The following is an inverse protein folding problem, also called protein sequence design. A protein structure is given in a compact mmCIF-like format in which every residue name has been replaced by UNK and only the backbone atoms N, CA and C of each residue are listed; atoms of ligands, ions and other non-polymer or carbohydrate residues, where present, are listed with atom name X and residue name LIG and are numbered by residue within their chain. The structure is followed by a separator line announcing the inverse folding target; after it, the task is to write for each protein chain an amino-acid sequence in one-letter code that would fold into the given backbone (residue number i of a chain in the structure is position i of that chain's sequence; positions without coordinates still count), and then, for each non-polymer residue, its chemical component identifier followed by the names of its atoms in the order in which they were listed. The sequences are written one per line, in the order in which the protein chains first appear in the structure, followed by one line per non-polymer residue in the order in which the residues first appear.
data_IF_146246174356
#
_entry.id   IF_146246174356
#
_cell.length_a   1.000
_cell.length_b   1.000
_cell.length_c   1.000
_cell.angle_alpha   90.00
_cell.angle_beta   90.00
_cell.angle_gamma   90.00
#
_symmetry.space_group_name_H-M   'P 1'
#
loop_
_entity.id
_entity.type
_entity.pdbx_description
1 polymer ?
#
# COMPACT_ATOMS: atom_id res chain seq x y z
N UNK A 1 25.46 17.64 -13.76
CA UNK A 1 25.04 16.41 -12.60
C UNK A 1 24.21 15.43 -12.39
N UNK A 2 24.50 14.00 -11.91
CA UNK A 2 23.32 13.38 -12.06
C UNK A 2 22.32 13.79 -10.91
N UNK A 3 21.06 13.79 -11.18
CA UNK A 3 20.17 14.52 -9.80
C UNK A 3 19.43 12.63 -9.82
N UNK A 4 19.18 12.86 -8.57
CA UNK A 4 17.78 12.06 -7.54
C UNK A 4 16.45 12.12 -7.85
N UNK A 5 15.80 11.36 -8.81
CA UNK A 5 14.12 11.79 -8.48
C UNK A 5 13.56 11.17 -7.58
N UNK A 6 12.86 11.35 -7.12
CA UNK A 6 11.80 10.91 -6.36
C UNK A 6 10.23 11.07 -6.79
N UNK A 7 9.64 10.48 -6.34
CA UNK A 7 8.17 10.31 -7.14
C UNK A 7 7.44 10.05 -5.95
N UNK A 8 6.42 10.35 -5.58
CA UNK A 8 5.51 10.36 -4.19
C UNK A 8 4.49 9.77 -5.14
N UNK A 9 3.47 9.03 -4.70
CA UNK A 9 2.10 8.28 -5.12
C UNK A 9 1.30 8.33 -3.50
N UNK A 10 0.35 9.72 -3.82
CA UNK A 10 -0.52 9.31 -2.07
C UNK A 10 -1.60 8.79 -1.94
N UNK A 11 -1.71 8.24 -1.32
CA UNK A 11 -2.95 7.56 -0.61
C UNK A 11 -4.43 7.32 -1.55
N UNK A 12 -5.67 6.65 -1.06
CA UNK A 12 -7.17 6.64 -0.97
C UNK A 12 -7.11 8.27 -0.07
N UNK A 13 -8.21 9.24 -0.61
CA UNK A 13 -8.15 10.37 -0.02
C UNK A 13 -7.35 10.97 -0.56
N UNK A 14 -5.63 10.84 -0.86
CA UNK A 14 -4.91 11.63 -1.11
C UNK A 14 -5.15 12.64 -2.49
N UNK A 15 -5.45 13.92 -1.93
CA UNK A 15 -5.28 15.19 -2.74
C UNK A 15 -3.33 15.44 -3.08
N UNK A 16 -3.04 15.09 -4.22
CA UNK A 16 -1.59 16.12 -4.26
C UNK A 16 -2.07 17.54 -3.68
N UNK A 17 -2.38 18.38 -3.99
CA UNK A 17 -3.05 19.78 -3.57
C UNK A 17 -4.16 19.92 -3.66
N UNK A 18 -4.98 20.20 -2.27
CA UNK A 18 -6.60 20.51 -2.54
C UNK A 18 -6.61 21.83 -2.01
N UNK A 19 -6.53 22.94 -2.87
CA UNK A 19 -6.36 24.30 -1.96
C UNK A 19 -5.13 24.50 -1.85
N UNK A 20 -4.95 24.99 -0.52
CA UNK A 20 -3.46 25.09 0.25
C UNK A 20 -3.05 24.27 1.21
N UNK A 21 -3.10 22.42 0.75
CA UNK A 21 -2.82 21.39 1.68
C UNK A 21 -2.30 21.28 0.79
N UNK A 22 -0.79 20.91 1.36
CA UNK A 22 0.12 19.60 0.14
C UNK A 22 0.01 18.69 1.25
N UNK A 23 -0.22 17.13 0.85
CA UNK A 23 -0.30 16.51 1.99
C UNK A 23 1.29 16.02 1.97
N UNK A 24 2.14 15.87 1.33
CA UNK A 24 3.72 15.80 1.56
C UNK A 24 4.47 16.90 1.84
N UNK A 25 3.55 17.82 2.61
CA UNK A 25 4.51 18.78 2.94
C UNK A 25 6.16 18.78 3.83
N UNK A 26 5.30 18.40 4.69
CA UNK A 26 6.08 18.22 5.62
C UNK A 26 7.34 16.82 5.27
N UNK A 27 6.79 15.86 4.93
CA UNK A 27 7.68 14.74 4.04
C UNK A 27 8.72 15.31 2.49
N UNK A 28 8.32 16.00 2.16
CA UNK A 28 9.21 16.85 1.17
C UNK A 28 10.03 17.66 1.51
N UNK A 29 10.02 18.19 2.78
CA UNK A 29 10.96 19.06 3.10
C UNK A 29 11.73 18.43 4.34
N UNK A 30 11.79 17.09 4.45
CA UNK A 30 11.98 16.42 5.02
C UNK A 30 12.96 15.42 4.70
N UNK A 31 13.04 14.46 3.02
CA UNK A 31 13.27 14.42 2.43
C UNK A 31 14.73 14.89 1.96
N UNK A 32 13.90 16.72 1.07
CA UNK A 32 15.29 17.54 0.60
C UNK A 32 16.57 17.88 1.71
N UNK A 33 15.89 18.30 3.22
CA UNK A 33 16.99 18.31 3.65
C UNK A 33 17.92 17.30 4.27
N UNK A 34 17.53 16.12 4.04
CA UNK A 34 18.34 14.60 4.35
C UNK A 34 18.94 14.43 2.62
N UNK A 35 19.00 14.98 1.37
CA UNK A 35 19.59 14.50 0.35
C UNK A 35 20.73 15.93 0.39
N UNK A 36 20.02 17.16 0.72
CA UNK A 36 21.08 17.98 1.00
C UNK A 36 22.17 18.01 1.87
N UNK A 37 21.87 17.42 3.28
CA UNK A 37 23.35 17.13 4.61
C UNK A 37 24.19 16.52 3.74
N UNK A 38 23.82 15.31 2.72
CA UNK A 38 24.18 14.21 2.20
C UNK A 38 25.23 15.16 0.57
N UNK A 39 25.10 16.50 0.29
CA UNK A 39 25.61 17.15 -0.89
C UNK A 39 24.64 16.26 -1.90
N UNK A 40 23.61 16.16 -1.97
CA UNK A 40 23.49 15.98 -3.00
C UNK A 40 22.18 16.42 -4.07
N UNK A 41 22.00 16.49 -4.84
CA UNK A 41 20.49 17.38 -5.63
C UNK A 41 19.41 16.03 -5.47
N UNK A 42 18.06 16.47 -5.27
CA UNK A 42 17.10 15.58 -5.29
C UNK A 42 16.03 16.48 -6.22
N UNK A 43 15.06 15.78 -7.28
CA UNK A 43 14.18 16.03 -7.46
C UNK A 43 12.61 15.30 -7.12
N UNK A 44 11.91 16.16 -6.36
CA UNK A 44 10.42 15.25 -5.78
C UNK A 44 9.29 15.70 -6.63
N UNK A 45 8.93 15.03 -7.18
CA UNK A 45 7.53 14.98 -7.54
C UNK A 45 6.32 14.49 -7.05
N UNK A 46 5.12 14.81 -7.10
CA UNK A 46 4.04 14.32 -6.37
C UNK A 46 3.33 13.76 -7.32
N UNK A 47 2.73 12.16 -7.75
CA UNK A 47 1.30 11.56 -8.57
C UNK A 47 0.22 12.24 -8.17
N UNK A 48 -0.35 13.14 -9.20
CA UNK A 48 -2.07 13.35 -9.27
C UNK A 48 -2.69 12.45 -9.72
N UNK A 49 -3.19 11.26 -8.36
CA UNK A 49 -4.37 10.66 -8.88
C UNK A 49 -5.29 10.85 -8.26
N UNK A 50 -6.75 10.63 -8.85
CA UNK A 50 -7.77 10.10 -8.31
C UNK A 50 -7.94 9.66 -6.93
N UNK A 51 -8.95 10.43 -5.84
CA UNK A 51 -9.18 9.56 -4.71
C UNK A 51 -9.21 7.49 -4.47
N UNK A 52 -10.00 7.44 -5.59
CA UNK A 52 -10.38 6.31 -5.39
C UNK A 52 -10.60 5.76 -7.01
N UNK A 53 -10.37 6.12 -7.86
CA UNK A 53 -9.52 5.42 -9.40
C UNK A 53 -9.14 4.21 -8.55
N UNK A 54 -9.13 3.04 -9.88
CA UNK A 54 -8.44 1.42 -9.77
C UNK A 54 -6.77 1.82 -9.59
N UNK A 55 -6.17 1.05 -9.08
CA UNK A 55 -5.40 0.98 -8.39
C UNK A 55 -4.13 1.43 -10.31
N UNK A 56 -4.94 0.07 -11.23
CA UNK A 56 -3.90 0.31 -12.36
C UNK A 56 -4.01 1.72 -12.92
N UNK A 57 -5.56 2.21 -13.26
CA UNK A 57 -5.39 3.42 -13.71
C UNK A 57 -4.87 4.41 -12.72
N UNK A 58 -4.35 4.54 -11.52
CA UNK A 58 -3.57 5.38 -11.13
C UNK A 58 -1.51 5.00 -11.01
N UNK A 59 -1.73 3.73 -10.99
CA UNK A 59 -0.05 3.86 -11.51
C UNK A 59 0.41 3.95 -12.85
N UNK A 60 -0.80 3.80 -14.04
CA UNK A 60 -0.99 4.59 -15.36
C UNK A 60 -0.78 5.96 -15.15
N UNK A 61 -0.92 6.47 -14.12
CA UNK A 61 -0.85 7.93 -14.15
C UNK A 61 1.03 8.46 -13.36
N UNK A 62 1.51 7.27 -12.03
CA UNK A 62 2.02 7.43 -11.90
C UNK A 62 3.65 7.06 -13.16
N UNK A 63 3.32 6.31 -14.06
CA UNK A 63 4.03 5.78 -15.21
C UNK A 63 4.39 6.90 -16.14
N UNK A 64 3.13 7.63 -16.61
CA UNK A 64 3.59 9.27 -16.96
C UNK A 64 4.29 9.98 -16.95
N UNK A 65 3.85 10.58 -15.11
CA UNK A 65 4.55 11.01 -14.54
C UNK A 65 5.90 11.27 -15.05
N UNK A 66 6.40 10.05 -14.29
CA UNK A 66 8.25 9.35 -14.03
C UNK A 66 8.67 9.50 -15.69
N UNK A 67 7.91 8.81 -16.68
CA UNK A 67 8.30 9.23 -17.95
C UNK A 67 8.33 10.47 -18.46
N UNK A 68 7.21 11.84 -18.10
CA UNK A 68 7.78 12.83 -18.25
C UNK A 68 8.38 13.74 -17.58
N UNK A 69 8.79 13.43 -16.83
CA UNK A 69 9.85 14.33 -16.04
C UNK A 69 10.92 13.56 -15.27
N UNK A 70 11.31 12.39 -15.90
CA UNK A 70 12.63 11.82 -15.59
C UNK A 70 14.05 12.18 -16.07
N UNK A 71 13.82 13.09 -17.48
CA UNK A 71 15.24 13.21 -18.42
C UNK A 71 15.90 12.19 -18.59
N UNK A 72 16.93 12.33 -19.38
CA UNK A 72 18.12 11.20 -19.88
C UNK A 72 19.01 11.50 -19.35
N UNK A 73 19.35 12.15 -18.04
CA UNK A 73 20.81 12.51 -17.42
C UNK A 73 21.22 10.91 -16.54
N UNK A 74 20.60 10.19 -16.91
CA UNK A 74 21.07 8.54 -16.48
C UNK A 74 20.77 8.75 -14.51
N UNK A 75 20.09 9.57 -14.05
CA UNK A 75 20.59 9.57 -12.43
C UNK A 75 19.15 8.80 -11.44
N UNK A 76 19.26 8.35 -10.49
CA UNK A 76 18.41 7.27 -9.80
C UNK A 76 17.28 8.11 -9.46
N UNK A 77 16.50 7.07 -9.96
CA UNK A 77 14.61 7.04 -9.52
C UNK A 77 14.47 6.02 -8.17
N UNK A 78 13.84 6.78 -7.78
CA UNK A 78 12.94 6.42 -6.55
C UNK A 78 11.49 6.71 -6.54
N UNK A 79 10.51 5.53 -6.40
CA UNK A 79 9.51 5.63 -5.65
C UNK A 79 9.30 5.23 -4.73
N UNK A 80 8.28 6.41 -3.50
CA UNK A 80 7.55 6.56 -2.31
C UNK A 80 5.92 6.18 -2.51
N UNK A 81 5.16 5.29 -1.94
CA UNK A 81 4.12 5.43 -2.00
C UNK A 81 3.20 5.00 -0.38
N UNK A 82 2.50 6.34 -0.50
CA UNK A 82 1.69 6.02 1.04
C UNK A 82 0.49 5.17 0.70
N UNK A 83 -0.11 4.41 1.47
CA UNK A 83 -1.28 3.68 1.48
C UNK A 83 -1.40 3.29 0.17
N UNK A 84 -2.80 3.38 -0.25
CA UNK A 84 -2.68 2.94 -2.06
C UNK A 84 -1.78 3.14 -2.52
N UNK A 85 -1.05 4.22 -2.65
CA UNK A 85 0.22 4.62 -3.45
C UNK A 85 1.10 3.87 -3.21
N UNK A 86 1.75 2.89 -2.73
CA UNK A 86 2.37 2.17 -2.53
C UNK A 86 2.10 0.55 -3.33
N UNK A 87 0.94 0.63 -3.52
CA UNK A 87 0.33 -0.86 -4.74
C UNK A 87 0.70 -0.49 -6.03
N UNK A 88 0.79 1.24 -6.18
CA UNK A 88 0.87 2.41 -7.43
C UNK A 88 2.36 2.42 -7.61
N UNK A 89 3.22 2.23 -6.64
CA UNK A 89 4.90 2.13 -7.11
C UNK A 89 5.24 0.88 -7.02
N UNK A 90 4.52 -0.50 -6.83
CA UNK A 90 4.86 -1.67 -6.77
C UNK A 90 4.70 -2.29 -7.88
N UNK A 91 3.14 -1.85 -8.40
CA UNK A 91 2.47 -1.86 -10.03
C UNK A 91 4.00 -1.44 -11.16
N UNK A 92 4.07 -0.05 -10.91
CA UNK A 92 5.19 0.52 -12.04
C UNK A 92 6.26 -0.33 -12.16
N UNK A 93 6.59 -0.71 -10.62
CA UNK A 93 8.18 -1.35 -10.56
C UNK A 93 7.55 -2.48 -11.32
N UNK A 94 6.70 -3.91 -10.87
CA UNK A 94 7.09 -4.97 -11.83
C UNK A 94 6.81 -5.47 -12.97
N UNK A 95 7.56 -6.31 -13.33
CA UNK A 95 8.06 -6.83 -14.58
C UNK A 95 6.77 -6.93 -15.52
N UNK A 96 5.73 -8.01 -14.97
CA UNK A 96 4.38 -8.39 -15.31
C UNK A 96 3.33 -7.26 -15.53
N UNK A 97 3.44 -6.29 -15.19
CA UNK A 97 2.27 -5.46 -15.66
C UNK A 97 1.99 -4.87 -16.41
N UNK A 98 0.59 -5.04 -16.60
CA UNK A 98 0.23 -4.40 -17.90
C UNK A 98 -0.65 -3.70 -17.17
N UNK A 99 -0.58 -2.37 -17.99
CA UNK A 99 -0.83 -1.06 -17.40
C UNK A 99 -1.90 -0.74 -18.97
N UNK A 100 -2.94 0.16 -18.77
CA UNK A 100 -3.75 0.69 -19.66
C UNK A 100 -2.98 1.49 -20.70
N UNK A 101 -3.56 1.77 -21.79
CA UNK A 101 -3.52 2.66 -22.66
C UNK A 101 -1.89 2.74 -23.32
N UNK A 102 -1.27 4.34 -23.37
CA UNK A 102 0.12 4.13 -23.69
C UNK A 102 1.02 3.92 -22.67
N UNK A 103 0.71 3.65 -21.16
CA UNK A 103 1.37 4.06 -20.51
C UNK A 103 1.89 2.72 -20.38
N UNK A 104 1.96 1.40 -20.79
CA UNK A 104 2.93 0.28 -20.55
C UNK A 104 4.00 0.46 -21.48
N UNK A 105 4.04 1.51 -22.25
CA UNK A 105 5.37 1.43 -22.98
C UNK A 105 5.91 2.67 -22.87
N UNK A 106 5.55 3.46 -21.55
CA UNK A 106 6.34 4.77 -20.95
C UNK A 106 6.76 4.11 -19.45
N UNK A 107 7.60 2.80 -19.40
CA UNK A 107 8.21 2.02 -18.53
C UNK A 107 9.62 1.88 -18.75
N UNK A 108 10.31 2.98 -19.41
CA UNK A 108 11.94 2.93 -19.86
C UNK A 108 12.47 2.87 -19.06
N UNK A 109 12.05 4.08 -18.34
CA UNK A 109 12.91 4.56 -17.06
C UNK A 109 13.32 3.14 -15.75
N UNK A 110 12.12 2.23 -15.68
CA UNK A 110 12.46 1.27 -14.55
C UNK A 110 13.66 0.77 -14.34
N UNK A 111 14.76 0.90 -15.84
CA UNK A 111 16.03 0.41 -15.95
C UNK A 111 16.85 1.50 -14.89
N UNK A 112 16.30 2.30 -14.23
CA UNK A 112 16.69 3.81 -13.98
C UNK A 112 16.71 3.57 -11.84
N UNK A 113 15.43 2.75 -12.17
CA UNK A 113 14.63 2.44 -10.47
C UNK A 113 15.35 1.82 -9.28
N UNK A 114 15.88 1.98 -8.65
CA UNK A 114 16.38 1.87 -7.46
C UNK A 114 16.35 1.87 -6.03
N UNK A 115 14.67 1.79 -5.65
CA UNK A 115 14.02 1.49 -4.64
C UNK A 115 12.44 2.00 -4.94
N UNK A 116 12.14 1.26 -4.35
CA UNK A 116 10.53 0.94 -4.14
C UNK A 116 10.05 1.14 -2.56
N UNK A 117 9.41 2.86 -1.88
CA UNK A 117 9.16 2.28 -0.28
C UNK A 117 7.85 2.63 -0.49
N UNK A 118 7.20 1.64 0.84
CA UNK A 118 5.55 1.60 0.51
C UNK A 118 5.70 2.02 1.94
N UNK A 119 4.56 2.79 2.59
CA UNK A 119 4.12 3.06 3.86
C UNK A 119 2.97 2.94 3.76
N UNK A 120 2.54 2.27 5.34
CA UNK A 120 1.58 1.58 5.62
C UNK A 120 0.68 1.47 3.97
N UNK A 121 1.00 0.67 3.54
CA UNK A 121 0.16 0.36 2.01
C UNK A 121 -0.63 -0.92 2.36
N UNK A 122 -2.05 -0.98 2.31
CA UNK A 122 -2.49 -2.14 2.31
C UNK A 122 -2.33 -3.60 1.07
N UNK A 123 -0.98 -4.02 1.80
CA UNK A 123 0.04 -4.85 0.58
C UNK A 123 -1.23 -6.16 0.49
N UNK A 124 -2.43 -6.67 1.76
CA UNK A 124 -3.10 -7.48 1.43
C UNK A 124 -4.33 -6.94 1.85
N UNK A 125 -4.55 -6.25 1.46
CA UNK A 125 -5.76 -5.34 1.37
C UNK A 125 -6.33 -4.50 3.08
N UNK A 126 -7.47 -4.45 3.26
CA UNK A 126 -7.80 -3.94 4.83
C UNK A 126 -9.52 -4.43 4.51
N UNK A 127 -10.11 -4.75 5.90
CA UNK A 127 -11.53 -5.16 6.01
C UNK A 127 -12.39 -3.43 5.70
N UNK A 128 -11.73 -2.78 6.21
CA UNK A 128 -11.98 -1.08 5.63
C UNK A 128 -12.75 -0.98 4.51
N UNK A 129 -12.22 -1.22 3.70
CA UNK A 129 -12.56 -1.45 1.82
C UNK A 129 -13.73 -2.08 1.27
N UNK A 130 -13.84 -3.18 2.07
CA UNK A 130 -14.91 -3.98 2.04
C UNK A 130 -16.49 -3.33 2.77
N UNK A 131 -15.92 -3.01 4.30
CA UNK A 131 -17.26 -1.66 4.52
C UNK A 131 -17.58 -0.36 3.70
N UNK A 132 -16.39 -0.24 3.26
CA UNK A 132 -16.81 1.30 2.53
C UNK A 132 -17.51 0.68 0.75
N UNK A 133 -17.23 -0.21 0.22
CA UNK A 133 -18.26 -0.68 -0.57
C UNK A 133 -19.72 -0.81 -0.33
N UNK A 134 -20.28 -1.15 0.99
CA UNK A 134 -21.64 -0.78 0.66
C UNK A 134 -22.23 0.44 1.19
N UNK A 135 -23.63 0.41 0.84
CA UNK A 135 -23.84 2.03 0.60
C UNK A 135 -23.97 2.30 1.65
N UNK A 136 -24.14 1.96 3.01
CA UNK A 136 -23.70 3.16 4.06
C UNK A 136 -22.24 3.22 4.46
N UNK A 137 -21.82 2.34 4.15
CA UNK A 137 -20.15 2.38 3.98
C UNK A 137 -19.86 3.92 2.96
N UNK A 138 -20.35 4.09 2.20
CA UNK A 138 -20.25 4.77 0.72
C UNK A 138 -20.27 6.19 1.49
N UNK A 139 -21.46 6.35 2.10
CA UNK A 139 -22.33 7.77 2.32
C UNK A 139 -21.18 7.88 3.97
N UNK A 140 -20.99 7.13 4.73
CA UNK A 140 -20.04 7.43 5.80
C UNK A 140 -18.61 7.64 5.55
N UNK A 141 -18.02 7.31 4.01
CA UNK A 141 -16.84 7.47 3.74
C UNK A 141 -16.66 8.48 2.71
N UNK A 142 -17.99 9.13 2.66
CA UNK A 142 -17.79 10.47 1.82
C UNK A 142 -17.86 11.63 2.90
N UNK A 143 -18.19 11.15 4.19
CA UNK A 143 -18.58 12.25 5.25
C UNK A 143 -17.47 12.36 5.96
N UNK A 144 -16.37 11.24 6.71
CA UNK A 144 -14.89 11.29 6.63
C UNK A 144 -13.81 11.77 6.00
N UNK A 145 -14.27 11.46 4.64
CA UNK A 145 -13.21 12.38 3.64
C UNK A 145 -13.08 13.50 3.80
N UNK A 146 -15.04 14.12 3.92
CA UNK A 146 -15.21 15.75 3.69
C UNK A 146 -14.66 16.26 5.29
N UNK A 147 -14.63 15.33 5.96
CA UNK A 147 -14.28 16.17 7.50
C UNK A 147 -12.68 15.91 7.47
N UNK A 148 -11.76 15.13 7.28
CA UNK A 148 -10.78 15.07 6.65
C UNK A 148 -10.08 16.39 6.16
N UNK A 149 -10.68 16.64 5.02
CA UNK A 149 -10.48 17.61 4.04
C UNK A 149 -10.32 19.25 5.20
N UNK A 150 -11.87 19.17 5.71
CA UNK A 150 -12.02 20.04 6.80
C UNK A 150 -10.90 20.28 7.39
N UNK A 151 -10.71 19.37 8.51
CA UNK A 151 -9.95 19.80 9.49
C UNK A 151 -8.42 19.69 9.24
N UNK A 152 -7.87 19.36 7.93
CA UNK A 152 -6.73 19.03 7.67
C UNK A 152 -6.52 21.12 7.05
N UNK A 153 -7.38 22.02 6.69
CA UNK A 153 -7.61 23.09 5.98
C UNK A 153 -7.84 24.18 7.25
N UNK A 154 -8.87 23.29 7.99
CA UNK A 154 -9.31 24.67 9.18
C UNK A 154 -8.83 24.23 10.61
N UNK A 155 -7.97 23.16 10.69
CA UNK A 155 -7.25 22.94 11.94
C UNK A 155 -8.96 22.32 13.33
N UNK A 156 -9.61 22.49 12.58
CA UNK A 156 -10.57 22.32 13.64
C UNK A 156 -12.28 22.62 12.65
N UNK A 157 -12.84 21.42 12.21
CA UNK A 157 -14.25 21.51 11.22
C UNK A 157 -15.05 21.50 12.03
N UNK A 158 -16.58 22.06 11.83
CA UNK A 158 -17.59 22.65 12.21
C UNK A 158 -17.98 21.28 13.21
N UNK A 159 -18.07 21.71 14.62
CA UNK A 159 -18.42 20.32 15.77
C UNK A 159 -20.10 19.99 15.30
N UNK A 160 -20.98 20.56 15.29
CA UNK A 160 -22.42 19.80 14.74
C UNK A 160 -22.03 18.81 13.72
N UNK A 161 -20.98 18.88 12.79
CA UNK A 161 -21.07 18.22 11.37
C UNK A 161 -20.27 16.84 11.96
N UNK A 162 -19.32 17.43 12.97
CA UNK A 162 -18.38 15.64 13.17
C UNK A 162 -19.14 15.03 14.89
N UNK A 163 -19.94 16.04 14.85
CA UNK A 163 -20.95 15.45 16.41
C UNK A 163 -21.60 14.55 15.33
N UNK A 164 -22.40 14.71 14.51
CA UNK A 164 -23.40 13.94 13.35
C UNK A 164 -22.80 12.79 13.54
N UNK A 165 -21.62 12.43 12.48
CA UNK A 165 -20.67 11.66 12.27
C UNK A 165 -20.41 10.11 13.60
N UNK A 166 -20.15 11.31 14.75
CA UNK A 166 -19.96 10.03 15.59
C UNK A 166 -21.02 9.45 16.02
N UNK A 167 -21.79 9.67 15.67
CA UNK A 167 -23.13 9.11 16.59
C UNK A 167 -23.19 8.50 14.99
N UNK A 168 -23.33 8.61 13.84
CA UNK A 168 -23.42 7.14 12.82
C UNK A 168 -22.80 5.97 12.84
N UNK A 169 -21.60 6.40 13.07
CA UNK A 169 -20.05 5.25 13.38
C UNK A 169 -20.54 4.89 14.73
N UNK A 170 -21.22 5.24 15.88
CA UNK A 170 -21.26 4.59 17.26
C UNK A 170 -22.57 3.79 16.69
N UNK A 171 -24.09 4.25 16.06
CA UNK A 171 -24.75 3.24 15.45
C UNK A 171 -24.29 1.91 14.48
N UNK A 172 -23.80 2.41 13.56
CA UNK A 172 -22.81 1.62 13.16
C UNK A 172 -22.49 0.13 13.76
N UNK A 173 -21.78 0.41 14.51
CA UNK A 173 -20.86 -0.48 15.46
C UNK A 173 -21.37 -1.16 16.42
N UNK A 174 -23.09 -1.16 16.77
CA UNK A 174 -23.50 -1.50 18.03
C UNK A 174 -24.52 -2.28 17.33
N UNK A 175 -24.60 -2.33 15.73
CA UNK A 175 -25.64 -3.18 15.44
C UNK A 175 -26.96 -2.53 15.30
N UNK A 176 -27.21 -1.52 15.82
CA UNK A 176 -28.66 -0.88 15.76
C UNK A 176 -29.31 -0.22 14.26
N UNK A 177 -29.55 -1.53 13.57
CA UNK A 177 -30.36 -1.73 12.19
C UNK A 177 -31.25 -0.55 11.74
N UNK A 178 -31.32 0.57 12.55
CA UNK A 178 -32.12 1.58 11.68
C UNK A 178 -31.29 2.46 10.47
N UNK A 179 -31.31 1.49 9.71
CA UNK A 179 -30.04 2.23 8.55
C UNK A 179 -31.19 3.73 8.00
N UNK A 180 -32.11 3.89 8.03
CA UNK A 180 -32.74 5.32 8.00
C UNK A 180 -32.10 6.38 8.51
N UNK A 181 -31.74 6.07 10.12
CA UNK A 181 -31.34 6.73 11.12
C UNK A 181 -30.17 7.57 10.71
N UNK A 182 -29.11 6.55 10.53
CA UNK A 182 -28.07 6.72 10.32
C UNK A 182 -27.78 7.32 8.80
N UNK A 183 -28.54 7.47 8.01
CA UNK A 183 -28.79 7.66 6.67
C UNK A 183 -29.05 9.29 6.45
N UNK A 184 -30.35 9.48 7.15
CA UNK A 184 -30.69 10.82 7.46
C UNK A 184 -30.14 11.94 8.26
N UNK A 185 -28.84 10.84 9.14
CA UNK A 185 -27.94 11.77 9.99
C UNK A 185 -26.49 12.27 9.12
N UNK A 186 -26.08 11.54 7.94
CA UNK A 186 -25.22 11.42 6.88
C UNK A 186 -25.72 12.57 5.75
N UNK A 187 -26.93 12.13 5.67
CA UNK A 187 -27.42 13.11 4.85
C UNK A 187 -27.31 14.54 5.36
N UNK A 188 -27.90 14.80 6.51
CA UNK A 188 -27.93 15.97 6.90
C UNK A 188 -26.25 16.64 7.07
N UNK A 189 -25.03 15.87 7.33
CA UNK A 189 -23.71 16.28 7.46
C UNK A 189 -23.39 16.54 5.97
N UNK A 190 -23.56 15.85 5.03
CA UNK A 190 -23.52 16.38 3.50
C UNK A 190 -24.01 17.67 3.47
N UNK A 191 -25.41 18.01 3.44
CA UNK A 191 -25.82 19.27 3.10
C UNK A 191 -24.88 20.19 3.75
N UNK A 192 -24.64 20.53 4.57
CA UNK A 192 -24.05 21.25 6.06
C UNK A 192 -22.19 21.68 5.30
N UNK A 193 -22.06 20.31 4.57
CA UNK A 193 -20.52 20.40 3.81
C UNK A 193 -21.23 21.00 2.98
N UNK A 194 -22.26 20.58 2.11
CA UNK A 194 -22.08 20.87 0.21
C UNK A 194 -22.35 22.00 0.63
N UNK A 195 -22.81 22.65 1.34
CA UNK A 195 -22.95 24.49 1.47
C UNK A 195 -21.83 25.02 1.95
N UNK A 196 -21.00 24.53 2.46
CA UNK A 196 -19.54 24.67 3.34
C UNK A 196 -18.30 24.83 2.14
N UNK A 197 -18.65 24.23 1.35
CA UNK A 197 -17.59 23.24 0.25
C UNK A 197 -17.36 24.40 -1.09
N UNK A 198 -15.63 24.46 -1.39
CA UNK A 198 -15.79 25.50 -2.34
C UNK A 198 -15.95 23.86 -3.41
N UNK A 199 -15.82 25.04 -4.63
CA UNK A 199 -16.40 24.21 -6.38
C UNK A 199 -15.30 22.88 -6.30
N UNK A 200 -13.81 23.08 -6.12
CA UNK A 200 -13.00 22.13 -6.05
C UNK A 200 -13.50 21.21 -5.36
N UNK A 201 -13.45 21.06 -3.78
CA UNK A 201 -13.80 20.28 -2.84
C UNK A 201 -15.24 19.41 -3.32
N UNK A 202 -16.15 20.39 -4.25
CA UNK A 202 -17.38 19.84 -4.56
C UNK A 202 -17.10 18.63 -5.65
N UNK A 203 -16.31 19.05 -6.69
CA UNK A 203 -15.83 18.15 -7.68
C UNK A 203 -15.14 17.13 -7.23
N UNK A 204 -13.95 17.22 -6.21
CA UNK A 204 -13.36 16.09 -5.95
C UNK A 204 -14.07 15.07 -4.88
N UNK A 205 -14.79 15.54 -4.10
CA UNK A 205 -15.95 14.89 -3.79
C UNK A 205 -16.93 13.86 -4.93
N UNK A 206 -17.41 14.21 -5.50
CA UNK A 206 -17.82 13.97 -7.02
C UNK A 206 -17.09 12.71 -7.45
N UNK A 207 -15.80 12.69 -7.41
CA UNK A 207 -15.00 11.80 -7.94
C UNK A 207 -14.36 10.63 -6.53
N UNK A 208 -14.55 11.01 -5.66
CA UNK A 208 -14.91 10.09 -4.62
C UNK A 208 -16.39 9.26 -5.15
N UNK A 209 -17.08 9.77 -4.85
CA UNK A 209 -18.41 9.12 -5.35
C UNK A 209 -18.87 8.16 -6.73
N UNK A 210 -18.33 8.79 -7.53
CA UNK A 210 -18.54 7.95 -8.73
C UNK A 210 -17.88 7.16 -9.16
N UNK A 211 -16.13 7.63 -8.89
CA UNK A 211 -15.37 5.80 -8.90
C UNK A 211 -15.58 4.99 -7.71
N UNK A 212 -15.15 3.84 -7.82
CA UNK A 212 -15.36 2.91 -6.76
C UNK A 212 -13.99 2.05 -6.67
N UNK A 213 -12.83 2.00 -8.05
CA UNK A 213 -12.16 1.18 -8.44
C UNK A 213 -10.96 0.79 -7.48
N UNK A 214 -10.55 1.54 -6.41
CA UNK A 214 -9.60 1.36 -5.52
C UNK A 214 -9.89 0.44 -4.24
N UNK A 215 -11.61 1.35 -3.65
CA UNK A 215 -12.06 0.74 -3.28
C UNK A 215 -12.30 -0.83 -3.05
N UNK A 216 -13.08 -1.27 -4.68
CA UNK A 216 -13.21 -2.77 -4.48
C UNK A 216 -11.68 -3.52 -4.27
N UNK A 217 -10.66 -2.81 -5.15
CA UNK A 217 -9.69 -3.76 -5.23
C UNK A 217 -8.98 -3.90 -3.86
N UNK A 218 -8.90 -2.79 -3.18
CA UNK A 218 -8.03 -2.74 -2.02
C UNK A 218 -9.13 -3.64 -1.13
N UNK A 219 -10.51 -4.91 -0.86
CA UNK A 219 -10.85 -5.72 -0.69
C UNK A 219 -9.64 -6.96 -0.33
N UNK A 220 -9.60 -7.46 1.07
CA UNK A 220 -8.40 -8.29 1.01
C UNK A 220 -9.02 -9.77 -0.19
N UNK A 221 -10.13 -10.42 0.06
CA UNK A 221 -10.42 -10.85 -1.41
C UNK A 221 -9.98 -10.22 -2.55
N UNK A 222 -9.77 -9.22 -2.61
CA UNK A 222 -8.87 -8.70 -4.34
C UNK A 222 -7.57 -8.92 -4.62
N UNK A 223 -6.98 -9.16 -2.95
CA UNK A 223 -5.29 -8.61 -2.97
C UNK A 223 -4.79 -10.14 -4.00
N UNK A 224 -5.86 -11.35 -3.51
CA UNK A 224 -5.02 -12.33 -3.85
C UNK A 224 -4.83 -12.40 -5.50
N UNK A 225 -5.82 -11.70 -6.04
CA UNK A 225 -5.53 -11.21 -7.53
C UNK A 225 -4.40 -10.56 -7.81
N UNK A 226 -3.98 -9.50 -7.04
CA UNK A 226 -3.35 -8.94 -7.43
C UNK A 226 -1.94 -10.05 -7.15
N UNK A 227 -1.85 -10.55 -5.75
CA UNK A 227 -0.13 -11.59 -5.93
C UNK A 227 -0.37 -12.61 -6.87
N UNK A 228 -1.30 -12.75 -7.83
CA UNK A 228 -1.08 -13.95 -8.55
C UNK A 228 -0.62 -13.14 -9.72
N UNK A 229 -0.93 -12.18 -9.63
CA UNK A 229 -0.31 -11.60 -11.48
C UNK A 229 0.92 -11.01 -11.22
N UNK A 230 1.52 -10.14 -10.04
CA UNK A 230 2.23 -9.43 -9.65
C UNK A 230 3.43 -9.55 -9.21
N UNK A 231 4.90 -9.57 -10.15
CA UNK A 231 6.07 -9.80 -9.32
C UNK A 231 6.73 -9.03 -9.50
N UNK A 232 7.90 -9.07 -7.84
CA UNK A 232 8.48 -7.90 -7.76
C UNK A 232 9.36 -8.24 -8.70
N UNK A 233 10.06 -6.70 -9.20
CA UNK A 233 11.56 -6.73 -9.98
C UNK A 233 12.82 -6.92 -9.28
N UNK A 234 13.74 -8.37 -9.58
CA UNK A 234 14.90 -8.22 -9.24
C UNK A 234 15.65 -7.10 -9.09
N UNK A 235 16.91 -7.46 -8.23
CA UNK A 235 17.84 -6.24 -8.23
C UNK A 235 17.54 -5.04 -7.66
N UNK A 236 16.19 -4.66 -7.75
CA UNK A 236 15.15 -3.88 -6.78
C UNK A 236 14.72 -3.96 -5.74
N UNK A 237 15.73 -2.68 -4.78
CA UNK A 237 15.07 -2.41 -3.25
C UNK A 237 13.73 -2.26 -2.83
N UNK A 238 13.08 -3.34 -2.07
CA UNK A 238 11.68 -3.04 -1.80
C UNK A 238 11.83 -2.63 -0.13
N UNK A 239 11.41 -1.64 0.42
CA UNK A 239 11.27 -2.00 1.42
C UNK A 239 9.91 -0.87 2.19
N UNK A 240 9.26 -0.99 3.09
CA UNK A 240 8.23 -0.89 3.87
C UNK A 240 8.66 -0.05 4.97
N UNK A 241 7.78 0.89 5.82
CA UNK A 241 7.20 1.31 6.94
C UNK A 241 5.68 1.01 7.41
N UNK A 242 5.73 0.60 8.38
CA UNK A 242 4.61 0.39 9.43
C UNK A 242 3.57 0.93 10.53
N UNK A 243 2.62 0.98 10.72
CA UNK A 243 2.22 1.92 11.85
C UNK A 243 1.26 1.16 12.47
N UNK A 244 1.34 1.56 13.61
CA UNK A 244 -0.19 0.78 14.68
C UNK A 244 -0.30 1.83 15.43
N UNK A 245 -1.49 2.51 15.39
CA UNK A 245 -2.33 2.91 16.46
C UNK A 245 -2.11 1.73 17.84
N UNK A 246 -1.61 2.09 19.53
CA UNK A 246 -2.30 2.00 20.58
C UNK A 246 -3.82 1.51 20.67
N UNK A 247 -3.98 0.47 20.91
CA UNK A 247 -5.83 -0.05 21.29
C UNK A 247 -5.83 1.07 22.53
N UNK A 248 -7.03 1.88 22.68
CA UNK A 248 -7.32 2.42 23.67
C UNK A 248 -7.03 1.76 25.04
N UNK A 249 -6.18 2.22 25.46
CA UNK A 249 -5.97 2.33 27.32
C UNK A 249 -6.72 3.40 27.70
N UNK A 250 -7.67 3.04 29.00
CA UNK A 250 -8.33 3.35 29.25
C UNK A 250 -7.96 4.84 30.19
N UNK A 251 -6.40 5.17 30.35
CA UNK A 251 -5.79 6.19 30.58
C UNK A 251 -5.99 7.20 30.01
N UNK A 252 -5.61 7.05 28.24
CA UNK A 252 -5.55 8.00 27.53
C UNK A 252 -6.66 9.05 26.90
N UNK A 253 -7.87 8.73 27.53
CA UNK A 253 -9.46 9.60 27.22
C UNK A 253 -9.02 10.68 28.42
N UNK A 254 -8.62 10.15 29.15
CA UNK A 254 -8.11 11.89 30.67
C UNK A 254 -7.63 13.18 29.87
N UNK A 255 -6.83 13.03 28.89
CA UNK A 255 -6.23 13.64 27.56
C UNK A 255 -7.28 14.43 26.50
N UNK A 256 -7.66 13.45 25.81
CA UNK A 256 -8.74 13.21 24.94
C UNK A 256 -10.33 14.33 25.35
N UNK A 257 -10.39 13.52 26.40
CA UNK A 257 -11.40 14.79 27.27
C UNK A 257 -10.82 16.17 27.62
N UNK A 258 -10.03 16.82 27.15
CA UNK A 258 -9.66 18.49 27.46
C UNK A 258 -10.18 19.11 26.19
N UNK A 259 -10.38 18.19 25.64
CA UNK A 259 -11.31 19.32 23.93
C UNK A 259 -12.03 18.18 23.32
N UNK A 260 -13.71 19.09 22.78
CA UNK A 260 -14.34 18.41 22.08
C UNK A 260 -14.46 18.51 21.10
N UNK A 261 -13.10 18.55 20.58
CA UNK A 261 -12.77 18.24 19.23
C UNK A 261 -11.85 16.80 19.22
N UNK A 262 -10.86 16.75 20.33
CA UNK A 262 -10.02 15.31 20.57
C UNK A 262 -10.78 14.36 21.02
N UNK A 263 -11.81 14.32 21.83
CA UNK A 263 -12.94 13.05 22.05
C UNK A 263 -13.68 12.67 20.27
N UNK A 264 -13.86 13.94 19.98
CA UNK A 264 -14.85 13.17 18.74
C UNK A 264 -13.78 12.56 17.85
N UNK A 265 -12.21 13.60 17.58
CA UNK A 265 -11.20 12.84 16.19
C UNK A 265 -10.90 11.15 17.17
N UNK A 266 -10.52 11.20 18.44
CA UNK A 266 -11.18 9.64 19.04
C UNK A 266 -11.94 8.75 19.17
N UNK A 267 -13.12 8.85 19.16
CA UNK A 267 -14.16 8.36 18.54
C UNK A 267 -14.47 7.72 17.11
N UNK A 268 -14.04 8.83 16.16
CA UNK A 268 -13.71 8.34 14.45
C UNK A 268 -12.70 7.57 14.49
N UNK A 269 -11.71 7.76 15.05
CA UNK A 269 -10.40 6.95 15.32
C UNK A 269 -10.80 5.65 15.63
N UNK A 270 -11.14 5.15 17.20
CA UNK A 270 -11.82 4.08 17.66
C UNK A 270 -12.60 3.04 16.40
N UNK A 271 -13.56 3.94 15.71
CA UNK A 271 -14.47 3.39 15.18
C UNK A 271 -13.76 2.82 13.66
N UNK A 272 -12.89 3.13 13.15
CA UNK A 272 -12.47 2.92 11.88
C UNK A 272 -11.88 1.86 12.50
N UNK A 273 -10.69 2.07 13.41
CA UNK A 273 -9.62 1.14 14.21
C UNK A 273 -10.17 -0.72 14.19
N UNK A 274 -11.44 -0.36 14.77
CA UNK A 274 -12.40 -1.39 14.94
C UNK A 274 -12.98 -2.04 13.72
N UNK A 275 -13.48 -1.18 12.62
CA UNK A 275 -13.80 -2.12 11.53
C UNK A 275 -12.81 -2.89 11.12
N UNK A 276 -11.57 -2.03 11.06
CA UNK A 276 -9.86 -2.69 10.42
C UNK A 276 -9.73 -3.80 11.13
N UNK A 277 -10.00 -3.66 12.03
CA UNK A 277 -9.62 -5.11 13.11
C UNK A 277 -10.48 -5.88 12.60
N UNK A 278 -11.79 -6.49 11.66
CA UNK A 278 -12.47 -7.63 11.43
C UNK A 278 -11.80 -8.38 10.56
N UNK A 279 -10.79 -9.37 11.01
CA UNK A 279 -10.24 -9.99 9.99
C UNK A 279 -10.85 -11.30 9.55
N UNK A 280 -10.88 -11.40 8.42
CA UNK A 280 -11.40 -12.54 7.64
C UNK A 280 -10.35 -13.83 7.49
N UNK A 281 -10.76 -15.11 8.39
CA UNK A 281 -9.33 -16.11 8.54
C UNK A 281 -9.42 -16.67 6.75
N UNK A 282 -10.18 -16.26 6.08
CA UNK A 282 -10.26 -16.75 4.33
C UNK A 282 -9.33 -16.11 3.76
N UNK A 283 -9.30 -14.59 4.11
CA UNK A 283 -8.56 -13.52 4.06
C UNK A 283 -7.81 -12.86 4.78
N UNK A 284 -6.66 -13.21 5.28
CA UNK A 284 -5.92 -12.77 6.98
C UNK A 284 -5.27 -11.61 7.09
N UNK A 285 -5.47 -11.06 5.96
CA UNK A 285 -4.70 -9.72 5.53
C UNK A 285 -3.03 -10.19 5.84
N UNK A 286 -2.40 -10.95 5.23
CA UNK A 286 -0.99 -11.30 5.95
C UNK A 286 -0.75 -12.57 4.74
N UNK A 287 0.76 -12.46 4.63
CA UNK A 287 1.18 -13.70 4.61
C UNK A 287 1.09 -15.13 5.36
N UNK A 288 0.91 -16.46 4.30
CA UNK A 288 0.56 -17.72 4.98
C UNK A 288 2.00 -18.11 5.42
N UNK A 289 3.11 -17.52 5.11
CA UNK A 289 4.66 -18.41 5.49
C UNK A 289 5.11 -17.69 6.88
N UNK A 290 3.90 -16.60 7.53
CA UNK A 290 5.10 -16.38 9.23
C UNK A 290 5.93 -15.15 8.50
N UNK A 291 6.09 -15.07 7.75
CA UNK A 291 7.70 -14.09 7.63
C UNK A 291 7.16 -12.85 8.17
N UNK A 292 5.86 -12.48 7.63
CA UNK A 292 5.54 -10.88 8.46
C UNK A 292 5.62 -10.72 9.83
N UNK A 293 5.44 -11.88 10.87
CA UNK A 293 5.26 -11.87 12.24
C UNK A 293 6.55 -11.55 12.88
N UNK A 294 7.57 -13.22 11.77
CA UNK A 294 8.98 -12.47 12.05
C UNK A 294 9.72 -11.04 11.76
N UNK A 295 9.08 -10.39 10.91
CA UNK A 295 9.74 -9.19 10.51
C UNK A 295 9.23 -8.30 11.70
N UNK A 296 7.92 -7.87 11.85
CA UNK A 296 7.72 -7.57 13.05
C UNK A 296 7.97 -7.42 14.26
N UNK A 297 8.21 -8.86 14.71
CA UNK A 297 8.76 -9.06 16.19
C UNK A 297 9.86 -8.59 16.03
N UNK A 298 11.21 -8.86 15.28
CA UNK A 298 12.45 -8.59 14.95
C UNK A 298 12.47 -7.07 15.39
N UNK A 299 11.80 -6.18 14.40
CA UNK A 299 11.81 -4.71 14.80
C UNK A 299 11.27 -4.21 15.91
N UNK A 300 10.22 -4.29 16.23
CA UNK A 300 9.42 -3.70 17.41
C UNK A 300 9.78 -4.28 18.45
N UNK A 301 10.69 -5.48 18.79
CA UNK A 301 10.77 -6.38 19.96
C UNK A 301 10.54 -7.18 20.75
N UNK A 302 8.75 -7.12 20.17
CA UNK A 302 7.71 -8.35 20.68
C UNK A 302 6.76 -8.23 19.58
N UNK A 303 5.68 -9.22 19.74
CA UNK A 303 4.72 -9.67 18.33
C UNK A 303 3.22 -8.64 18.85
N UNK A 304 3.18 -7.86 17.85
CA UNK A 304 1.96 -7.02 18.44
C UNK A 304 0.62 -7.64 18.08
N UNK A 305 -0.65 -7.72 18.78
CA UNK A 305 -1.36 -7.98 18.72
C UNK A 305 -2.18 -8.95 16.66
N UNK A 306 -2.46 -9.47 16.67
CA UNK A 306 -2.83 -9.47 15.37
C UNK A 306 -3.72 -9.13 14.23
N UNK A 307 -4.75 -8.43 15.35
CA UNK A 307 -5.23 -7.26 14.71
C UNK A 307 -4.84 -5.23 14.92
N UNK A 308 -3.96 -5.39 15.71
CA UNK A 308 -3.18 -4.35 15.72
C UNK A 308 -3.42 -3.58 13.98
N UNK A 309 -3.75 -2.39 13.83
CA UNK A 309 -3.93 -1.43 12.50
C UNK A 309 -3.69 0.06 13.01
N UNK A 310 -3.54 0.60 12.52
CA UNK A 310 -3.03 2.03 12.04
C UNK A 310 -4.23 3.07 11.84
N UNK A 311 -5.43 2.27 11.95
CA UNK A 311 -6.77 2.94 11.77
C UNK A 311 -7.72 2.71 10.76
N UNK A 312 -6.23 2.18 9.66
CA UNK A 312 -7.02 2.02 7.93
C UNK A 312 -6.68 0.84 7.43
N UNK A 313 -5.39 0.41 8.13
CA UNK A 313 -4.67 -0.39 7.53
C UNK A 313 -4.31 -1.76 8.50
N UNK A 314 -4.45 -3.29 8.85
CA UNK A 314 -3.73 -3.94 9.81
C UNK A 314 -2.23 -4.16 9.48
N UNK A 315 -1.72 -4.04 10.46
CA UNK A 315 -0.11 -3.85 10.91
C UNK A 315 0.48 -4.90 9.54
N UNK A 316 0.11 -6.32 10.04
CA UNK A 316 0.54 -7.40 8.95
C UNK A 316 0.80 -7.00 7.13
N UNK A 317 -0.82 -6.60 6.95
CA UNK A 317 -0.96 -6.24 5.65
C UNK A 317 0.32 -4.77 5.07
N UNK A 318 0.81 -4.26 5.75
CA UNK A 318 1.80 -3.04 5.41
C UNK A 318 3.31 -3.54 5.46
N UNK A 319 3.33 -4.61 5.67
CA UNK A 319 4.69 -5.54 5.65
C UNK A 319 5.35 -5.86 4.06
N UNK A 320 6.09 -5.38 3.42
CA UNK A 320 6.79 -5.79 2.04
C UNK A 320 8.07 -5.21 1.79
N UNK A 321 8.92 -6.15 1.11
CA UNK A 321 10.22 -6.05 1.17
C UNK A 321 11.25 -6.04 2.75
N UNK A 322 11.30 -5.24 2.15
CA UNK A 322 12.25 -4.63 3.91
C UNK A 322 11.74 -3.81 4.83
N UNK A 323 11.37 -4.44 5.85
CA UNK A 323 10.83 -3.67 7.05
C UNK A 323 11.70 -2.80 7.71
N UNK A 324 11.47 -1.66 7.27
CA UNK A 324 12.64 -0.45 7.91
C UNK A 324 12.57 -0.18 8.97
N UNK A 325 11.16 0.48 9.11
CA UNK A 325 10.68 0.92 10.50
C UNK A 325 9.66 0.31 10.94
N UNK A 326 9.15 0.11 12.17
CA UNK A 326 8.01 -0.25 12.42
C UNK A 326 7.33 0.40 14.03
N UNK A 327 6.43 0.79 14.30
CA UNK A 327 6.24 1.83 15.77
C UNK A 327 4.73 2.11 15.76
N UNK A 328 4.26 2.88 16.72
CA UNK A 328 2.98 3.40 17.41
C UNK A 328 2.79 4.43 16.50
N UNK A 329 1.80 5.03 15.48
CA UNK A 329 1.65 6.32 14.97
C UNK A 329 0.12 5.28 14.02
N UNK A 330 -0.49 6.21 13.74
CA UNK A 330 -1.90 6.52 12.80
C UNK A 330 -1.19 6.38 11.64
N UNK A 331 -2.54 5.86 10.51
CA UNK A 331 -2.51 5.97 9.28
C UNK A 331 -1.41 7.68 8.62
N UNK A 332 -1.38 9.02 9.13
CA UNK A 332 -1.44 10.09 8.57
C UNK A 332 -0.21 10.82 9.47
N UNK A 333 0.09 10.77 10.58
CA UNK A 333 1.26 10.95 11.17
C UNK A 333 2.22 10.49 10.49
N UNK A 334 2.34 9.44 9.47
CA UNK A 334 4.01 9.06 9.00
C UNK A 334 4.19 10.32 7.66
N UNK A 335 3.02 10.87 6.95
CA UNK A 335 3.31 11.64 6.16
C UNK A 335 3.26 13.20 6.97
N UNK A 336 3.30 13.22 7.92
CA UNK A 336 4.03 14.59 8.68
C UNK A 336 2.02 15.35 9.16
N UNK A 337 1.54 14.73 9.12
CA UNK A 337 -0.08 15.21 10.24
C UNK A 337 -0.11 14.96 11.50
N UNK A 338 1.07 14.76 12.46
CA UNK A 338 1.07 14.90 13.72
C UNK A 338 1.34 16.18 14.62
N UNK A 339 0.85 16.14 15.72
CA UNK A 339 0.84 17.41 16.60
C UNK A 339 2.49 17.62 16.66
N UNK A 340 2.51 18.86 16.32
CA UNK A 340 3.86 19.45 16.54
C UNK A 340 4.22 20.83 16.09
N UNK A 341 4.98 21.46 16.70
CA UNK A 341 5.41 22.97 15.99
C UNK A 341 6.15 22.75 14.65
N UNK A 342 5.72 23.67 13.72
CA UNK A 342 5.81 24.06 12.35
C UNK A 342 4.37 23.81 11.63
N UNK A 343 3.74 23.41 12.17
CA UNK A 343 2.30 23.71 11.10
C UNK A 343 1.96 22.40 10.78
N UNK A 344 2.28 21.57 11.80
CA UNK A 344 1.33 19.74 11.75
C UNK A 344 0.26 20.23 11.91
N UNK A 345 -0.45 19.45 11.69
CA UNK A 345 -2.00 19.61 11.77
C UNK A 345 -2.51 17.47 12.11
N UNK A 346 -2.73 17.58 13.34
CA UNK A 346 -3.33 16.32 13.48
C UNK A 346 -5.03 16.31 13.58
N UNK A 347 -5.67 15.74 12.77
CA UNK A 347 -7.11 15.86 12.77
C UNK A 347 -7.67 14.45 13.14
N UNK A 348 -6.93 13.31 13.04
CA UNK A 348 -7.20 12.06 13.72
C UNK A 348 -7.06 11.39 14.30
N UNK A 349 -6.88 11.93 15.67
CA UNK A 349 -6.06 11.76 16.62
C UNK A 349 -6.15 10.71 17.37
N UNK A 350 -5.02 9.64 16.97
CA UNK A 350 -5.26 8.22 17.40
C UNK A 350 -4.69 7.89 18.92
N UNK A 351 -3.93 8.82 19.24
CA UNK A 351 -3.67 8.82 20.63
C UNK A 351 -1.45 8.49 20.99
N UNK A 352 -0.92 7.90 19.23
CA UNK A 352 -0.32 7.08 19.76
C UNK A 352 0.98 7.95 19.98
N UNK A 353 0.88 9.54 20.07
CA UNK A 353 1.96 10.35 20.38
C UNK A 353 3.06 10.47 19.65
N UNK A 354 2.86 9.83 18.37
CA UNK A 354 3.98 10.53 17.01
C UNK A 354 4.43 11.79 17.28
N UNK A 355 5.53 11.83 17.21
CA UNK A 355 6.20 12.90 17.18
C UNK A 355 7.66 13.37 16.01
N UNK A 356 7.84 14.97 16.41
CA UNK A 356 8.93 14.99 15.31
C UNK A 356 10.17 14.24 15.44
N UNK A 357 10.57 13.52 16.36
CA UNK A 357 11.93 12.52 16.49
C UNK A 357 11.67 11.30 15.79
N UNK A 358 10.30 11.07 16.07
CA UNK A 358 10.06 9.40 15.92
C UNK A 358 10.01 9.61 13.94
N UNK A 359 8.89 10.79 13.60
CA UNK A 359 8.92 11.30 12.13
C UNK A 359 10.64 11.51 11.54
N UNK A 360 11.70 12.05 12.01
CA UNK A 360 12.75 12.14 11.80
C UNK A 360 13.45 10.83 11.33
N UNK A 361 13.16 10.26 12.73
CA UNK A 361 13.96 8.65 12.37
C UNK A 361 13.58 7.76 11.08
N UNK A 362 12.04 7.78 10.95
CA UNK A 362 11.64 7.35 9.57
C UNK A 362 12.24 7.97 8.52
N UNK A 363 12.04 9.36 8.50
CA UNK A 363 12.68 9.40 7.47
C UNK A 363 14.13 9.10 7.09
N UNK A 364 14.97 9.15 8.09
CA UNK A 364 16.59 9.26 8.15
C UNK A 364 16.47 7.63 7.18
N UNK A 365 15.76 6.37 7.97
CA UNK A 365 15.42 5.10 7.68
C UNK A 365 14.92 5.18 6.05
N UNK A 366 14.20 5.79 5.56
CA UNK A 366 13.75 5.84 4.05
C UNK A 366 15.03 6.02 2.97
N UNK A 367 15.42 7.45 3.41
CA UNK A 367 16.62 7.99 2.81
C UNK A 367 17.83 6.81 2.56
N UNK A 368 18.17 6.62 4.16
CA UNK A 368 19.36 5.33 4.27
C UNK A 368 19.06 4.78 2.91
N UNK A 369 17.95 3.63 3.15
CA UNK A 369 17.84 2.81 2.18
C UNK A 369 17.31 3.15 0.89
N UNK A 370 17.16 3.97 0.17
CA UNK A 370 17.03 4.66 -0.91
C UNK A 370 18.32 4.71 -1.36
N UNK A 371 19.58 5.09 -0.86
CA UNK A 371 20.75 5.33 -1.06
C UNK A 371 21.24 3.87 -1.18
N UNK A 372 20.97 2.94 -0.37
CA UNK A 372 21.48 1.77 -0.60
C UNK A 372 21.21 1.14 -1.52
N UNK A 373 19.80 1.29 -2.26
CA UNK A 373 19.30 0.50 -3.54
C UNK A 373 20.22 1.16 -4.43
N UNK A 374 20.94 2.56 -4.82
CA UNK A 374 21.71 3.21 -5.65
C UNK A 374 22.85 2.34 -5.43
N UNK A 375 23.42 1.87 -4.43
CA UNK A 375 24.99 1.21 -4.49
C UNK A 375 24.70 -0.39 -4.77
N UNK A 376 23.59 -1.02 -3.98
CA UNK A 376 23.24 -2.59 -4.90
C UNK A 376 23.45 -2.78 -6.17
N UNK A 377 22.70 -1.91 -7.03
CA UNK A 377 22.42 -1.71 -8.34
C UNK A 377 24.02 -1.22 -9.41
N UNK A 378 24.76 -0.54 -8.38
CA UNK A 378 25.97 -0.35 -8.80
C UNK A 378 26.96 -0.99 -9.10
N UNK A 379 26.97 -2.42 -8.05
CA UNK A 379 27.73 -3.39 -7.72
C UNK A 379 27.60 -4.43 -8.32
N UNK A 380 26.09 -4.56 -8.68
CA UNK A 380 25.58 -5.45 -9.78
C UNK A 380 25.89 -5.03 -11.66
N UNK A 381 25.98 -4.07 -11.59
CA UNK A 381 26.68 -3.73 -12.98
C UNK A 381 28.21 -3.57 -12.82
N UNK A 382 29.08 -3.64 -11.89
CA UNK A 382 30.47 -3.89 -12.25
C UNK A 382 30.66 -5.36 -11.96
N UNK A 383 29.79 -6.27 -11.30
CA UNK A 383 29.98 -7.88 -11.39
C UNK A 383 30.25 -8.39 -12.86
N UNK A 384 31.63 -8.74 -13.03
CA UNK A 384 32.23 -10.05 -14.25
C UNK A 384 30.60 -10.63 -14.75
N UNK A 385 30.82 -10.48 -16.30
CA UNK A 385 29.24 -11.95 -17.03
C UNK A 385 30.02 -13.22 -15.99
N UNK A 386 28.58 -13.60 -15.60
CA UNK A 386 28.83 -15.51 -15.32
C UNK A 386 29.10 -15.96 -16.56
N UNK A 387 29.97 -17.02 -16.00
CA UNK A 387 30.94 -17.72 -17.01
C UNK A 387 29.79 -18.73 -17.38
N UNK A 388 30.23 -18.52 -18.94
CA UNK A 388 29.26 -20.11 -19.40
C UNK A 388 29.36 -21.06 -18.92
N UNK A 389 28.04 -21.82 -18.64
CA UNK A 389 28.38 -23.66 -18.00
C UNK A 389 28.20 -23.76 -18.83
N UNK A 390 29.80 -24.28 -18.88
CA UNK A 390 30.54 -25.85 -20.10
C UNK A 390 28.80 -26.89 -19.54
N UNK A 391 28.00 -27.06 -20.16
CA UNK A 391 27.52 -28.51 -20.06
C UNK A 391 28.42 -29.74 -20.67
N UNK A 392 29.23 -30.18 -19.56
CA UNK A 392 30.08 -31.30 -19.53
C UNK A 392 28.74 -32.38 -19.89
N UNK A 393 28.84 -32.58 -21.66
CA UNK A 393 28.16 -34.04 -22.28
C UNK A 393 29.10 -34.96 -21.42
N UNK A 394 28.12 -35.65 -20.69
CA UNK A 394 28.92 -37.10 -20.48
C UNK A 394 28.07 -38.00 -21.44
N UNK A 395 28.71 -38.35 -22.35
CA UNK A 395 28.46 -39.45 -23.58
C UNK A 395 27.82 -40.76 -22.55
N UNK A 396 27.12 -41.39 -22.42
CA UNK A 396 26.40 -42.37 -22.24
C UNK A 396 26.89 -42.98 -23.67
N UNK A 397 27.78 -43.70 -23.84
CA UNK A 397 27.97 -44.98 -24.20
C UNK A 397 27.87 -46.75 -23.98
N UNK A 398 26.83 -47.50 -24.15
CA UNK A 398 27.61 -48.65 -24.69
C UNK A 398 26.68 -49.33 -23.12
N UNK A 399 25.71 -49.74 -22.79
CA UNK A 399 24.84 -51.03 -22.56
C UNK A 399 23.61 -51.01 -22.90
N UNK A 400 24.32 -52.24 -24.03
CA UNK A 400 23.07 -52.88 -24.90
C UNK A 400 24.28 -53.62 -25.60
N UNK A 401 24.51 -55.22 -24.48
CA UNK A 401 25.14 -55.96 -24.82
C UNK A 401 25.38 -57.21 -23.81
N UNK A 402 24.82 -57.75 -23.20
CA UNK A 402 25.19 -58.57 -22.67
C UNK A 402 23.92 -59.35 -21.61
N UNK A 403 23.30 -60.14 -22.51
CA UNK A 403 21.76 -61.18 -22.26
C UNK A 403 21.67 -61.87 -23.67
N UNK A 404 22.82 -63.14 -23.94
CA UNK A 404 22.25 -63.84 -24.56
C UNK A 404 22.93 -65.32 -24.16
N UNK A 405 22.08 -65.90 -23.80
CA UNK A 405 22.63 -67.75 -24.01
C UNK A 405 22.48 -68.35 -22.87
N UNK A 406 21.27 -69.15 -22.24
CA UNK A 406 21.74 -70.63 -21.55
C UNK A 406 20.13 -71.14 -22.04
N UNK A 407 19.83 -72.40 -22.56
CA UNK A 407 18.97 -73.06 -22.53
C UNK A 407 17.70 -73.05 -23.36
N UNK A 408 16.99 -73.97 -24.32
CA UNK A 408 17.49 -75.45 -24.50
C UNK A 408 16.11 -75.75 -25.13
N UNK A 409 16.08 -77.08 -26.33
CA UNK A 409 15.22 -77.39 -26.87
C UNK A 409 14.37 -77.90 -25.84
N UNK A 410 12.80 -77.96 -26.58
CA UNK A 410 11.72 -79.26 -26.99
C UNK A 410 10.92 -79.06 -28.29
N UNK A 411 10.88 -79.74 -29.20
CA UNK A 411 9.39 -80.23 -29.65
C UNK A 411 7.80 -79.46 -29.83
N UNK A 412 7.32 -79.39 -31.20
CA UNK A 412 7.14 -80.62 -32.03
C UNK A 412 5.54 -80.26 -32.18
N UNK A 413 5.69 -80.56 -33.65
CA UNK A 413 4.07 -80.89 -34.48
C UNK A 413 2.74 -79.88 -34.72
N UNK A 414 2.53 -80.23 -36.02
CA UNK A 414 1.54 -80.24 -36.51
C UNK A 414 0.92 -78.13 -36.53
N UNK A 415 -0.47 -77.92 -37.65
CA UNK A 415 -0.42 -78.72 -38.69
C UNK A 415 -2.16 -77.58 -39.01
N UNK A 416 -2.18 -77.27 -40.60
CA UNK A 416 -3.17 -76.73 -40.96
C UNK A 416 -4.16 -75.54 -40.48
N UNK A 417 -4.53 -74.63 -40.38
CA UNK A 417 -5.05 -74.58 -42.19
C UNK A 417 -6.94 -73.97 -41.87
N UNK A 418 -6.98 -73.10 -43.14
CA UNK A 418 -7.99 -72.71 -43.42
C UNK A 418 -8.93 -71.77 -42.00
N UNK A 419 -9.30 -70.36 -42.32
CA UNK A 419 -10.63 -70.05 -43.26
C UNK A 419 -11.90 -69.40 -42.45
N UNK A 420 -12.23 -68.31 -42.75
CA UNK A 420 -13.76 -67.91 -42.35
C UNK A 420 -14.00 -66.82 -41.69
N UNK A 421 -13.99 -65.64 -41.97
CA UNK A 421 -15.28 -64.37 -42.15
C UNK A 421 -16.60 -64.89 -41.66
N UNK A 422 -17.42 -63.95 -41.44
CA UNK A 422 -17.49 -62.57 -40.67
C UNK A 422 -19.19 -63.15 -39.91
N UNK A 423 -19.49 -62.52 -38.85
CA UNK A 423 -20.74 -61.73 -38.76
C UNK A 423 -20.77 -60.60 -37.73
#
# INVERSE_FOLDING_TARGET
MQKTRVYLSPGMFGFATLGSLEYFEHFIRAIEERFRDRGRAVEIHVCEVHPTASILRRAAKLARLVDESAGDDGGPIHIIGHSTGGLDARLVASPTVRLPGNAHRRLGWTSRLRSVTTINTPHFGTPLAAFFATVSGQRLLYAVTALTVAGLKLGAPPLAAASALVAALGRAQLGFFEIELVDRSVESFIRVLDDASSRELRAWLKLLRDDQGAIVQLMPEAMDLLHAGLEDRAGLRYQSVATYAPRNAVRDWVSALRSPWGAMSAAIFTALSNITARLDEHYPCRSHDGSIEQKLARVLGELPPPDANDGVVPLASQVWGDLIWAGKADHLDIVGHFPGKGGHIDWLASGARFNRLRFDAVLDRIVTGMVAGEQSSAAERAAPPPRPVVETRVLERDLDMAQGSVLGAAQGGASTGSSGEPA
#
